data_IF_792552147568
#
_entry.id   IF_792552147568
#
_cell.length_a   1.000
_cell.length_b   1.000
_cell.length_c   1.000
_cell.angle_alpha   90.00
_cell.angle_beta   90.00
_cell.angle_gamma   90.00
#
_symmetry.space_group_name_H-M   'P 1'
#
loop_
_entity.id
_entity.type
_entity.pdbx_description
1 polymer ?
#
# COMPACT_ATOMS: atom_id res chain seq x y z
N UNK A 1 -25.00 18.83 33.57
CA UNK A 1 -24.57 18.63 32.39
C UNK A 1 -23.95 17.32 31.63
N UNK A 2 -24.21 17.14 30.53
CA UNK A 2 -24.15 16.08 29.39
C UNK A 2 -22.25 15.77 29.77
N UNK A 3 -21.62 15.17 29.85
CA UNK A 3 -20.54 15.35 29.24
C UNK A 3 -20.32 15.11 27.29
N UNK A 4 -19.60 16.06 27.02
CA UNK A 4 -19.52 16.30 25.62
C UNK A 4 -19.06 14.62 24.64
N UNK A 5 -19.84 13.66 24.20
CA UNK A 5 -19.62 12.86 23.57
C UNK A 5 -18.23 12.56 22.65
N UNK A 6 -16.93 13.01 23.22
CA UNK A 6 -15.69 12.84 22.04
C UNK A 6 -15.13 11.76 21.87
N UNK A 7 -15.25 11.42 20.35
CA UNK A 7 -14.84 10.24 19.82
C UNK A 7 -13.28 10.09 19.86
N UNK A 8 -12.58 11.21 20.66
CA UNK A 8 -11.04 10.92 20.18
C UNK A 8 -10.05 10.19 21.30
N UNK A 9 -11.01 9.27 22.26
CA UNK A 9 -10.02 8.47 22.51
C UNK A 9 -10.42 6.75 21.97
N UNK A 10 -11.47 6.86 21.10
CA UNK A 10 -11.89 5.69 20.39
C UNK A 10 -10.38 5.34 18.92
N UNK A 11 -10.59 7.29 18.70
CA UNK A 11 -9.77 7.79 17.19
C UNK A 11 -8.45 7.46 17.69
N UNK A 12 -7.84 7.80 18.97
CA UNK A 12 -6.11 7.36 19.66
C UNK A 12 -6.70 5.88 19.44
N UNK A 13 -7.44 4.88 19.70
CA UNK A 13 -6.89 3.52 20.16
C UNK A 13 -7.30 3.48 18.29
N UNK A 14 -7.84 3.47 17.48
CA UNK A 14 -7.35 3.11 15.98
C UNK A 14 -6.09 3.22 15.90
N UNK A 15 -5.74 4.55 15.84
CA UNK A 15 -4.72 5.17 15.48
C UNK A 15 -3.31 4.24 16.30
N UNK A 16 -3.55 4.16 17.47
CA UNK A 16 -2.46 3.09 18.36
C UNK A 16 -2.46 2.15 17.40
N UNK A 17 -3.20 1.48 17.17
CA UNK A 17 -3.80 -0.05 16.77
C UNK A 17 -3.22 0.19 15.39
N UNK A 18 -3.37 0.70 14.26
CA UNK A 18 -2.35 0.79 13.00
C UNK A 18 -0.86 1.03 13.31
N UNK A 19 -0.40 1.77 14.31
CA UNK A 19 0.76 2.24 14.53
C UNK A 19 1.61 0.96 15.01
N UNK A 20 0.74 0.23 15.60
CA UNK A 20 1.56 -1.16 16.42
C UNK A 20 1.57 -2.23 15.23
N UNK A 21 0.55 -2.58 14.20
CA UNK A 21 0.60 -2.94 12.82
C UNK A 21 1.57 -2.61 11.81
N UNK A 22 2.38 -1.40 11.89
CA UNK A 22 3.39 -0.78 11.37
C UNK A 22 5.25 -1.03 11.87
N UNK A 23 4.62 -1.66 13.12
CA UNK A 23 5.75 -1.59 14.16
C UNK A 23 6.31 -3.35 14.26
N UNK A 24 5.01 -3.71 14.15
CA UNK A 24 5.45 -5.43 14.24
C UNK A 24 5.79 -6.03 12.66
N UNK A 25 5.44 -5.32 11.69
CA UNK A 25 5.70 -5.56 10.22
C UNK A 25 7.25 -5.30 10.23
N UNK A 26 7.55 -4.27 10.65
CA UNK A 26 9.03 -3.53 10.34
C UNK A 26 9.78 -4.65 11.26
N UNK A 27 9.50 -5.07 12.43
CA UNK A 27 9.65 -5.96 13.16
C UNK A 27 10.54 -7.52 12.82
N UNK A 28 9.62 -8.07 11.73
CA UNK A 28 9.93 -9.44 11.47
C UNK A 28 11.29 -9.45 11.08
N UNK A 29 11.98 -10.53 11.22
CA UNK A 29 12.79 -10.94 10.88
C UNK A 29 12.84 -11.42 8.93
N UNK A 30 12.13 -12.14 9.02
CA UNK A 30 11.63 -12.61 7.53
C UNK A 30 10.80 -11.92 6.74
N UNK A 31 11.22 -11.42 5.82
CA UNK A 31 10.60 -10.31 4.83
C UNK A 31 9.27 -11.10 4.19
N UNK A 32 9.15 -12.25 4.24
CA UNK A 32 8.10 -13.34 3.59
C UNK A 32 6.97 -13.29 4.64
N UNK A 33 7.35 -13.43 5.64
CA UNK A 33 6.18 -13.68 6.99
C UNK A 33 5.29 -12.23 6.75
N UNK A 34 3.88 -13.30 6.56
CA UNK A 34 2.53 -12.68 6.17
C UNK A 34 2.08 -12.09 7.72
N UNK A 35 1.87 -10.46 7.48
CA UNK A 35 0.81 -10.05 8.60
C UNK A 35 0.03 -9.49 7.96
N UNK A 36 -1.74 -10.21 8.57
CA UNK A 36 -2.86 -9.47 8.42
C UNK A 36 -3.73 -8.47 9.64
N UNK A 37 -3.99 -7.53 8.96
CA UNK A 37 -4.30 -6.32 9.46
C UNK A 37 -6.29 -6.95 10.04
N UNK A 38 -6.52 -6.72 11.13
CA UNK A 38 -8.20 -7.23 11.58
C UNK A 38 -8.17 -8.84 10.93
N UNK A 39 -7.48 -9.17 11.44
CA UNK A 39 -7.63 -10.79 11.10
C UNK A 39 -8.78 -12.03 12.24
N UNK A 40 -8.51 -12.56 12.72
CA UNK A 40 -8.50 -13.10 14.08
C UNK A 40 -8.52 -12.27 15.26
N UNK A 41 -7.50 -11.26 15.73
CA UNK A 41 -7.67 -10.49 16.32
C UNK A 41 -6.60 -8.97 15.54
N UNK A 42 -6.57 -7.78 16.33
CA UNK A 42 -5.75 -6.89 15.37
C UNK A 42 -4.73 -6.73 14.40
N UNK A 43 -3.77 -7.87 14.89
CA UNK A 43 -2.54 -8.10 14.33
C UNK A 43 -2.19 -9.69 14.18
N UNK A 44 -2.42 -10.39 12.68
CA UNK A 44 -2.21 -11.81 12.86
C UNK A 44 -0.81 -12.01 12.26
N UNK A 45 0.34 -12.25 12.55
CA UNK A 45 1.48 -12.49 12.28
C UNK A 45 1.80 -14.20 12.03
N UNK A 46 2.00 -14.58 10.87
CA UNK A 46 1.91 -16.19 10.38
C UNK A 46 3.46 -16.23 9.95
N UNK A 47 4.19 -17.11 10.17
CA UNK A 47 5.25 -17.54 9.85
C UNK A 47 5.49 -19.23 9.52
N UNK A 48 6.59 -19.54 8.98
CA UNK A 48 6.74 -21.42 8.85
C UNK A 48 6.10 -22.09 10.47
N UNK A 49 6.21 -21.84 11.37
CA UNK A 49 6.40 -22.56 12.65
C UNK A 49 5.63 -21.93 14.30
N UNK A 50 4.80 -20.65 13.57
CA UNK A 50 4.17 -19.95 14.52
C UNK A 50 3.39 -19.15 13.80
N UNK A 51 2.12 -19.12 14.64
CA UNK A 51 0.66 -17.80 14.32
C UNK A 51 0.78 -17.35 15.94
N UNK A 52 1.15 -15.43 15.61
CA UNK A 52 1.24 -14.82 16.78
C UNK A 52 0.01 -14.26 16.42
N UNK A 53 -1.52 -14.06 17.40
CA UNK A 53 -2.59 -12.96 17.27
C UNK A 53 -2.38 -12.12 18.44
N UNK A 54 -2.05 -10.43 18.01
CA UNK A 54 -1.80 -9.19 18.85
C UNK A 54 -3.34 -9.01 19.13
N UNK A 55 -3.58 -8.82 19.97
CA UNK A 55 -4.66 -7.47 20.91
C UNK A 55 -4.22 -6.66 21.27
N UNK A 56 -4.46 -5.27 20.66
CA UNK A 56 -3.85 -4.21 20.97
C UNK A 56 -5.42 -3.25 22.07
N UNK A 57 -4.70 -2.57 22.79
CA UNK A 57 -5.53 -1.87 24.01
C UNK A 57 -4.97 -0.37 24.11
N UNK A 58 -5.46 0.63 23.95
CA UNK A 58 -5.07 2.16 24.57
C UNK A 58 -5.95 2.89 25.40
N UNK A 59 -5.36 2.91 26.68
CA UNK A 59 -6.12 3.44 27.93
C UNK A 59 -5.51 4.82 28.28
N UNK A 60 -5.60 5.85 27.68
CA UNK A 60 -4.33 6.94 28.53
C UNK A 60 -5.15 7.51 29.94
N UNK A 61 -6.45 7.68 29.73
CA UNK A 61 -7.05 8.50 30.56
C UNK A 61 -8.13 7.27 32.05
N UNK A 62 -7.86 5.61 31.63
CA UNK A 62 -8.28 4.68 32.31
C UNK A 62 -7.15 4.14 33.07
N UNK A 63 -7.34 3.72 34.23
CA UNK A 63 -6.70 3.32 35.09
C UNK A 63 -6.79 1.82 34.95
N UNK A 64 -5.96 0.79 34.99
CA UNK A 64 -5.66 -0.58 35.12
C UNK A 64 -6.95 -1.22 35.85
N UNK A 65 -7.17 -2.33 35.61
CA UNK A 65 -8.16 -3.25 36.24
C UNK A 65 -8.30 -3.88 35.67
N UNK A 66 -8.31 -5.46 36.26
CA UNK A 66 -8.47 -7.14 35.56
C UNK A 66 -9.21 -7.20 34.57
N UNK A 67 -10.81 -6.57 34.84
CA UNK A 67 -11.81 -6.93 33.92
C UNK A 67 -11.73 -6.61 32.61
N UNK A 68 -10.60 -5.45 32.39
CA UNK A 68 -10.52 -4.76 31.11
C UNK A 68 -9.73 -5.75 30.00
N UNK A 69 -9.06 -6.69 30.78
CA UNK A 69 -8.53 -7.53 29.55
C UNK A 69 -9.44 -9.06 29.56
N UNK A 70 -10.54 -9.02 30.63
CA UNK A 70 -10.57 -10.37 30.86
C UNK A 70 -11.63 -10.64 29.27
N UNK A 71 -12.34 -10.17 28.97
CA UNK A 71 -13.34 -10.54 27.37
C UNK A 71 -12.23 -10.76 26.38
N UNK A 72 -11.01 -9.77 26.31
CA UNK A 72 -10.16 -9.87 25.20
C UNK A 72 -9.47 -11.50 25.60
N UNK A 73 -8.96 -11.97 27.00
CA UNK A 73 -8.43 -13.23 27.37
C UNK A 73 -9.58 -14.43 27.11
N UNK A 74 -10.77 -14.07 26.79
CA UNK A 74 -11.89 -14.94 27.36
C UNK A 74 -12.16 -15.19 25.41
N UNK A 75 -11.99 -14.42 24.44
CA UNK A 75 -12.08 -14.40 22.93
C UNK A 75 -10.51 -15.06 22.24
N UNK A 76 -9.64 -15.08 23.04
CA UNK A 76 -7.92 -15.65 22.91
C UNK A 76 -8.19 -17.34 22.89
N UNK A 77 -9.10 -17.94 24.50
CA UNK A 77 -9.00 -18.88 24.60
C UNK A 77 -9.90 -19.79 23.96
N UNK A 78 -11.09 -18.88 23.63
CA UNK A 78 -11.84 -19.94 22.29
C UNK A 78 -11.54 -20.37 21.32
N UNK A 79 -10.67 -19.08 20.73
CA UNK A 79 -10.07 -19.07 19.26
C UNK A 79 -9.00 -20.27 19.76
N UNK A 80 -8.68 -20.45 20.73
CA UNK A 80 -7.71 -21.39 20.99
C UNK A 80 -8.22 -22.94 21.28
N UNK A 81 -9.22 -23.00 21.67
CA UNK A 81 -10.27 -24.29 22.22
C UNK A 81 -10.26 -24.47 20.21
N UNK A 82 -10.90 -23.96 20.21
CA UNK A 82 -11.49 -24.50 18.61
C UNK A 82 -10.41 -24.98 17.77
N UNK A 83 -9.55 -24.48 17.92
CA UNK A 83 -8.03 -24.78 16.75
C UNK A 83 -7.09 -25.12 17.64
N UNK A 84 -7.27 -26.37 18.63
CA UNK A 84 -6.38 -26.85 19.53
C UNK A 84 -5.43 -27.83 18.71
N UNK A 85 -5.48 -28.63 17.99
CA UNK A 85 -4.93 -29.47 16.83
C UNK A 85 -3.98 -28.37 16.05
N UNK A 86 -4.49 -27.46 15.62
CA UNK A 86 -3.15 -26.73 14.55
C UNK A 86 -2.58 -25.52 15.47
N UNK A 87 -2.84 -24.91 17.20
CA UNK A 87 -2.44 -24.24 17.41
C UNK A 87 -1.24 -25.32 18.41
N UNK A 88 -1.07 -26.87 18.29
CA UNK A 88 -0.29 -27.57 18.65
C UNK A 88 0.77 -27.84 17.18
N UNK A 89 0.19 -27.94 16.08
CA UNK A 89 1.17 -28.22 15.14
C UNK A 89 2.03 -26.77 14.73
N UNK A 90 1.23 -25.51 14.97
CA UNK A 90 1.60 -24.48 14.37
C UNK A 90 2.30 -23.16 15.27
N UNK A 91 1.95 -23.87 16.74
CA UNK A 91 2.68 -22.97 17.73
C UNK A 91 1.77 -21.82 17.77
N UNK A 92 0.67 -21.69 18.11
CA UNK A 92 -0.32 -20.44 18.44
C UNK A 92 0.39 -19.31 19.40
N UNK A 93 0.47 -18.34 19.36
CA UNK A 93 0.87 -17.52 20.56
C UNK A 93 0.20 -16.26 20.96
N UNK A 94 -0.83 -15.87 22.16
CA UNK A 94 -1.69 -15.07 22.06
C UNK A 94 -0.83 -13.89 22.86
N UNK A 95 -1.17 -12.87 22.05
CA UNK A 95 -0.36 -11.33 23.04
C UNK A 95 -1.63 -10.26 23.19
N UNK A 96 -2.17 -9.86 23.97
CA UNK A 96 -2.19 -8.96 24.80
C UNK A 96 -1.39 -7.53 24.59
N UNK A 97 -1.45 -6.70 24.07
CA UNK A 97 -0.28 -4.91 24.00
C UNK A 97 -1.43 -4.48 24.25
N UNK A 98 -1.15 -3.77 25.47
CA UNK A 98 -2.20 -2.57 25.86
C UNK A 98 -1.01 -1.35 27.04
N UNK A 99 -1.76 -0.21 26.65
CA UNK A 99 -0.85 0.84 26.98
C UNK A 99 -2.42 1.39 28.42
N UNK A 100 -1.88 1.57 29.42
CA UNK A 100 -2.38 2.25 30.71
C UNK A 100 -1.41 3.15 31.32
N UNK A 101 -2.25 4.46 32.05
CA UNK A 101 -1.48 5.14 32.38
C UNK A 101 -0.63 4.86 33.82
N UNK A 102 -1.85 4.41 35.00
CA UNK A 102 -1.84 3.89 35.80
C UNK A 102 -2.40 2.10 36.39
N UNK A 103 -2.05 1.47 37.08
CA UNK A 103 -2.74 0.80 37.86
C UNK A 103 -1.90 -0.99 37.76
N UNK A 104 -0.67 -0.75 37.06
CA UNK A 104 -0.36 -1.89 36.68
C UNK A 104 -0.01 -2.52 37.55
N UNK A 105 -0.09 -2.30 39.00
CA UNK A 105 0.52 -3.04 40.01
C UNK A 105 -0.79 -4.43 40.69
N UNK A 106 -1.85 -3.76 39.91
CA UNK A 106 -3.06 -4.21 39.87
C UNK A 106 -3.82 -5.49 39.08
N UNK A 107 -2.56 -6.06 38.02
CA UNK A 107 -2.39 -7.04 37.06
C UNK A 107 -2.13 -8.43 38.08
N UNK A 108 -3.11 -9.19 38.11
CA UNK A 108 -2.70 -10.22 39.08
C UNK A 108 -2.03 -11.36 37.74
N UNK A 109 -0.79 -12.36 38.48
CA UNK A 109 -0.02 -13.30 38.36
C UNK A 109 -1.20 -14.32 37.32
N UNK A 110 -0.26 -14.09 36.10
CA UNK A 110 -0.95 -15.08 34.86
C UNK A 110 -0.62 -17.08 35.42
N UNK A 111 -1.63 -17.14 36.66
CA UNK A 111 -1.11 -18.57 36.61
C UNK A 111 -2.83 -19.26 36.35
N UNK A 112 -2.54 -20.66 36.14
CA UNK A 112 -3.36 -21.33 35.28
C UNK A 112 -4.66 -21.35 36.66
N UNK A 113 -4.59 -21.13 37.82
CA UNK A 113 -5.53 -21.09 38.75
C UNK A 113 -5.98 -19.53 38.56
N UNK A 114 -5.40 -18.44 38.62
CA UNK A 114 -5.72 -16.84 38.51
C UNK A 114 -6.62 -17.13 37.09
N UNK A 115 -5.97 -17.53 35.97
CA UNK A 115 -6.65 -17.73 34.78
C UNK A 115 -8.31 -18.14 35.02
N UNK A 116 -8.30 -19.64 35.24
CA UNK A 116 -9.70 -20.37 35.43
C UNK A 116 -10.51 -19.67 36.44
N UNK A 117 -10.11 -19.21 37.35
CA UNK A 117 -10.88 -18.12 38.36
C UNK A 117 -11.26 -16.86 38.18
N UNK A 118 -10.12 -16.17 37.46
CA UNK A 118 -10.60 -14.81 37.70
C UNK A 118 -10.65 -13.93 36.00
N UNK A 119 -10.44 -14.76 35.06
CA UNK A 119 -10.42 -14.20 33.83
C UNK A 119 -11.05 -14.90 32.97
N UNK A 120 -10.82 -16.03 32.90
CA UNK A 120 -12.17 -17.13 32.45
C UNK A 120 -13.40 -17.24 33.05
N UNK A 121 -13.50 -17.26 34.27
CA UNK A 121 -14.46 -17.11 35.28
C UNK A 121 -15.75 -18.55 34.64
N UNK A 122 -14.74 -19.54 34.94
CA UNK A 122 -15.65 -20.91 34.26
C UNK A 122 -16.32 -21.85 34.96
N UNK A 123 -16.78 -21.23 36.78
CA UNK A 123 -17.02 -21.76 37.78
C UNK A 123 -18.31 -21.83 37.65
N UNK A 124 -18.84 -20.42 37.13
CA UNK A 124 -20.25 -19.92 36.91
C UNK A 124 -21.19 -20.85 35.56
N UNK A 125 -20.55 -21.52 34.75
CA UNK A 125 -20.06 -22.09 33.17
C UNK A 125 -20.10 -23.30 33.17
N UNK A 126 -19.14 -23.99 34.20
CA UNK A 126 -19.01 -25.43 33.98
C UNK A 126 -20.44 -26.47 33.91
N UNK A 127 -20.49 -27.35 33.06
CA UNK A 127 -21.34 -28.30 32.66
C UNK A 127 -20.75 -29.77 32.40
N UNK A 128 -20.61 -30.79 33.10
CA UNK A 128 -20.21 -31.89 33.05
C UNK A 128 -21.02 -32.80 32.20
N UNK A 129 -20.97 -33.18 30.94
CA UNK A 129 -21.45 -34.30 30.15
C UNK A 129 -21.71 -35.63 30.79
N UNK A 130 -22.27 -36.35 30.34
CA UNK A 130 -22.37 -37.91 30.78
C UNK A 130 -21.35 -38.76 30.47
N UNK A 131 -20.09 -38.20 29.91
CA UNK A 131 -19.09 -38.76 29.44
C UNK A 131 -17.89 -38.21 30.83
N UNK A 132 -18.15 -37.33 31.46
CA UNK A 132 -17.58 -36.45 32.50
C UNK A 132 -16.90 -35.56 31.89
N UNK A 133 -16.51 -35.41 30.89
CA UNK A 133 -15.95 -33.98 30.12
C UNK A 133 -16.89 -32.93 30.63
N UNK A 134 -15.80 -31.62 31.04
CA UNK A 134 -15.73 -30.36 31.39
C UNK A 134 -16.48 -29.75 29.70
N UNK A 135 -17.70 -29.22 29.50
CA UNK A 135 -18.12 -28.14 28.51
C UNK A 135 -18.42 -27.32 29.23
N UNK A 136 -17.65 -26.02 28.57
CA UNK A 136 -18.39 -24.85 28.92
C UNK A 136 -19.08 -23.65 27.99
N UNK A 137 -19.72 -23.31 28.96
CA UNK A 137 -20.66 -22.44 28.18
C UNK A 137 -20.69 -21.10 28.73
N UNK A 138 -20.81 -20.35 27.39
CA UNK A 138 -20.96 -18.78 28.03
C UNK A 138 -22.22 -18.11 27.01
N UNK A 139 -22.88 -17.74 28.21
CA UNK A 139 -24.04 -16.56 28.57
C UNK A 139 -23.66 -15.27 27.80
N UNK A 140 -25.01 -14.82 27.08
CA UNK A 140 -24.57 -13.49 26.84
C UNK A 140 -25.34 -12.53 28.21
N UNK A 141 -26.18 -11.53 28.06
CA UNK A 141 -26.43 -10.82 29.36
C UNK A 141 -28.03 -11.59 29.50
N UNK A 142 -28.97 -11.92 27.85
CA UNK A 142 -30.01 -12.23 27.94
C UNK A 142 -29.99 -13.96 28.23
N UNK A 143 -29.28 -14.48 28.36
CA UNK A 143 -28.89 -15.89 29.27
C UNK A 143 -28.78 -17.24 28.27
N UNK A 144 -28.73 -16.20 26.92
CA UNK A 144 -28.44 -17.21 25.79
C UNK A 144 -26.85 -17.85 25.70
N UNK A 145 -27.09 -19.55 25.08
CA UNK A 145 -25.95 -19.68 24.81
C UNK A 145 -24.76 -19.22 23.85
N UNK A 146 -23.51 -18.22 23.79
CA UNK A 146 -23.30 -18.19 22.81
C UNK A 146 -22.02 -19.28 22.40
N UNK A 147 -21.39 -20.09 23.26
CA UNK A 147 -20.21 -21.17 23.19
C UNK A 147 -20.08 -21.86 23.89
N UNK A 148 -20.15 -23.05 23.37
CA UNK A 148 -20.08 -24.76 23.84
C UNK A 148 -18.71 -25.03 23.29
N UNK A 149 -17.76 -25.37 24.42
CA UNK A 149 -16.98 -26.28 24.12
C UNK A 149 -16.21 -27.52 25.32
N UNK A 150 -16.15 -28.39 24.90
CA UNK A 150 -15.19 -29.52 25.59
C UNK A 150 -13.98 -29.03 26.13
N UNK A 151 -13.42 -28.76 27.19
CA UNK A 151 -12.09 -29.07 27.94
C UNK A 151 -11.67 -29.98 27.88
N UNK A 152 -10.13 -30.01 27.97
CA UNK A 152 -9.55 -31.01 28.12
C UNK A 152 -8.86 -30.47 29.48
N UNK A 153 -8.26 -31.72 30.21
CA UNK A 153 -7.84 -31.35 31.70
C UNK A 153 -6.67 -30.23 31.36
N UNK A 154 -5.81 -30.29 30.54
CA UNK A 154 -4.59 -28.94 30.26
C UNK A 154 -4.64 -28.07 29.20
N UNK A 155 -6.32 -27.92 28.50
CA UNK A 155 -6.22 -26.85 28.22
C UNK A 155 -5.86 -25.66 28.78
N UNK A 156 -6.63 -25.23 29.71
CA UNK A 156 -6.33 -24.12 30.41
C UNK A 156 -4.86 -23.78 30.67
N UNK A 157 -3.57 -24.99 30.83
CA UNK A 157 -2.41 -24.54 31.15
C UNK A 157 -1.83 -24.61 30.03
N UNK A 158 -2.18 -25.55 29.17
CA UNK A 158 -1.58 -25.40 27.63
C UNK A 158 -1.36 -23.87 27.16
N UNK A 159 -2.82 -23.36 27.33
CA UNK A 159 -3.21 -21.69 26.87
C UNK A 159 -2.33 -20.69 27.91
N UNK A 160 -2.50 -21.18 29.20
CA UNK A 160 -1.56 -20.21 29.80
C UNK A 160 0.10 -20.50 29.21
N UNK A 161 1.07 -20.98 28.90
CA UNK A 161 1.89 -21.09 27.70
C UNK A 161 2.07 -19.90 26.67
N UNK A 162 1.12 -20.33 25.97
CA UNK A 162 0.99 -19.18 24.96
C UNK A 162 0.19 -18.14 24.97
N UNK A 163 0.19 -17.56 26.11
CA UNK A 163 -0.91 -16.40 26.40
C UNK A 163 0.32 -15.13 26.98
N UNK A 164 0.64 -14.27 26.38
CA UNK A 164 1.44 -13.07 26.82
C UNK A 164 0.51 -11.89 27.05
N UNK A 165 0.91 -11.14 28.33
CA UNK A 165 0.38 -10.30 28.77
C UNK A 165 0.92 -8.73 28.65
N UNK A 166 1.15 -7.46 28.34
CA UNK A 166 1.86 -6.45 28.46
C UNK A 166 1.10 -5.53 28.48
N UNK A 167 0.66 -4.99 30.06
CA UNK A 167 -0.11 -3.80 30.28
C UNK A 167 0.91 -2.57 30.48
N UNK A 168 1.99 -2.44 30.17
CA UNK A 168 2.89 -1.34 30.38
C UNK A 168 3.70 -0.87 28.75
N UNK A 169 2.31 -1.27 27.68
CA UNK A 169 3.28 -0.93 25.97
C UNK A 169 3.49 0.52 26.25
N UNK A 170 3.97 0.79 24.99
CA UNK A 170 4.46 2.19 24.64
C UNK A 170 3.28 3.29 24.74
N UNK A 171 3.48 4.36 24.97
CA UNK A 171 2.47 5.84 24.28
C UNK A 171 2.76 5.56 23.58
N UNK A 172 1.58 6.46 23.40
CA UNK A 172 1.26 6.63 21.38
C UNK A 172 1.93 6.95 20.75
N UNK A 173 2.97 8.33 21.77
CA UNK A 173 4.03 9.26 21.44
C UNK A 173 5.46 8.44 21.27
N UNK A 174 5.36 7.72 21.83
CA UNK A 174 7.00 6.63 22.04
C UNK A 174 6.90 5.78 20.64
N UNK A 175 5.52 4.96 20.16
CA UNK A 175 5.42 3.95 19.54
C UNK A 175 5.54 4.73 18.21
N UNK A 176 5.68 6.09 17.80
CA UNK A 176 5.36 6.50 16.49
C UNK A 176 6.96 6.87 16.37
N UNK A 177 7.36 7.31 17.53
CA UNK A 177 9.64 7.88 17.71
C UNK A 177 10.04 6.14 17.43
N UNK A 178 9.77 4.88 17.40
CA UNK A 178 9.96 3.68 17.54
C UNK A 178 9.73 3.45 15.78
N UNK A 179 8.79 3.85 15.43
CA UNK A 179 8.49 3.54 14.45
C UNK A 179 9.14 4.39 13.30
N UNK A 180 9.46 5.50 13.58
CA UNK A 180 10.12 7.01 12.20
C UNK A 180 12.02 6.18 12.91
N UNK A 181 12.29 5.87 13.76
CA UNK A 181 13.63 5.38 14.58
C UNK A 181 14.03 4.20 13.19
N UNK A 182 13.13 3.27 13.29
CA UNK A 182 13.53 2.33 12.55
C UNK A 182 13.15 2.28 11.10
N UNK A 183 12.30 3.02 10.28
CA UNK A 183 12.27 3.47 9.37
C UNK A 183 13.46 4.35 9.01
N UNK A 184 14.37 5.04 9.79
CA UNK A 184 15.63 5.93 9.42
C UNK A 184 16.60 4.79 9.59
N UNK A 185 16.79 3.72 10.34
CA UNK A 185 17.42 2.82 10.41
C UNK A 185 17.75 2.30 9.23
N UNK A 186 16.99 2.25 8.51
CA UNK A 186 16.79 1.27 7.56
C UNK A 186 16.69 2.13 6.14
N UNK A 187 16.68 3.27 6.23
CA UNK A 187 16.84 4.19 4.74
C UNK A 187 17.69 5.77 6.05
N UNK A 188 19.04 5.04 6.15
CA UNK A 188 19.88 6.18 6.51
C UNK A 188 20.07 7.26 5.48
N UNK A 189 20.27 7.61 4.19
CA UNK A 189 20.57 8.80 3.47
C UNK A 189 19.09 9.53 3.64
N UNK A 190 17.81 9.15 4.40
CA UNK A 190 16.58 10.10 3.75
C UNK A 190 16.43 11.31 5.08
N UNK A 191 15.67 12.37 4.50
CA UNK A 191 15.67 13.33 5.54
C UNK A 191 14.79 12.81 6.55
N UNK A 192 14.09 14.07 7.31
CA UNK A 192 13.23 13.67 8.50
C UNK A 192 12.50 13.93 7.90
N UNK A 193 11.92 14.92 6.88
CA UNK A 193 10.26 15.52 6.22
C UNK A 193 10.57 13.94 5.30
N UNK A 194 11.38 13.09 5.09
CA UNK A 194 11.14 12.22 4.06
C UNK A 194 10.56 11.06 5.11
N UNK A 195 11.21 10.71 6.19
CA UNK A 195 10.79 9.66 6.87
C UNK A 195 8.99 10.06 7.69
N UNK A 196 9.28 11.34 8.03
CA UNK A 196 7.52 11.79 7.78
C UNK A 196 6.50 11.50 7.06
N UNK A 197 7.54 11.36 5.41
CA UNK A 197 6.27 11.27 4.45
C UNK A 197 6.09 9.19 4.76
N UNK A 198 7.09 9.07 4.75
CA UNK A 198 7.16 7.54 4.83
C UNK A 198 6.45 6.61 5.64
N UNK A 199 6.15 7.36 6.98
CA UNK A 199 5.79 6.88 7.70
C UNK A 199 4.04 7.28 7.81
N UNK A 200 3.51 8.82 7.77
CA UNK A 200 1.88 8.54 6.70
C UNK A 200 1.79 7.49 5.62
N UNK A 201 2.70 6.98 4.69
CA UNK A 201 2.50 6.35 3.86
C UNK A 201 2.08 4.76 4.53
N UNK A 202 2.81 4.79 5.30
CA UNK A 202 2.73 3.51 5.98
C UNK A 202 1.21 3.55 6.78
N UNK A 203 1.07 4.64 7.47
CA UNK A 203 -0.78 4.38 8.51
C UNK A 203 -1.53 4.76 6.89
N UNK A 204 -1.60 5.07 5.89
CA UNK A 204 -2.23 4.77 4.62
C UNK A 204 -2.62 3.29 4.24
N UNK A 205 -1.28 2.73 3.74
CA UNK A 205 -1.72 0.89 3.83
C UNK A 205 -2.01 0.46 4.24
N UNK A 206 -1.86 0.89 5.86
CA UNK A 206 -2.61 -0.36 7.36
C UNK A 206 -4.12 -0.05 7.15
N UNK A 207 -4.37 1.70 7.07
CA UNK A 207 -6.06 1.94 7.12
C UNK A 207 -6.46 0.76 5.73
N UNK A 208 -5.84 1.22 5.05
CA UNK A 208 -6.68 0.55 3.25
C UNK A 208 -6.71 -0.88 3.49
N UNK A 209 -5.72 -1.41 4.35
CA UNK A 209 -5.76 -3.24 4.37
C UNK A 209 -6.83 -3.36 5.72
N UNK A 210 -7.18 -2.65 6.80
CA UNK A 210 -7.86 -2.42 7.20
C UNK A 210 -9.15 -2.33 7.13
N UNK A 211 -9.65 -1.56 6.15
CA UNK A 211 -10.60 -1.24 5.49
C UNK A 211 -11.51 -2.13 4.51
N UNK A 212 -10.17 -3.23 4.15
CA UNK A 212 -10.63 -3.99 3.34
C UNK A 212 -11.94 -5.09 3.95
N UNK A 213 -13.06 -5.35 3.25
CA UNK A 213 -13.77 -6.41 3.05
C UNK A 213 -13.62 -7.98 3.39
N UNK A 214 -12.25 -8.23 2.32
CA UNK A 214 -12.13 -9.37 2.29
C UNK A 214 -10.32 -10.02 3.11
N UNK A 215 -10.58 -11.16 3.88
CA UNK A 215 -9.55 -10.92 4.59
C UNK A 215 -8.26 -11.52 4.06
N UNK A 216 -8.63 -11.97 3.24
CA UNK A 216 -7.53 -12.69 2.24
C UNK A 216 -6.56 -10.89 1.57
N UNK A 217 -7.28 -10.12 1.30
CA UNK A 217 -6.93 -8.61 1.13
C UNK A 217 -6.00 -7.87 2.13
N UNK A 218 -6.53 -8.60 3.12
CA UNK A 218 -5.66 -7.72 4.44
C UNK A 218 -4.36 -8.16 4.85
N UNK A 219 -3.76 -8.86 3.93
CA UNK A 219 -2.35 -9.59 4.13
C UNK A 219 -1.37 -8.68 3.62
N UNK A 220 -0.43 -8.64 3.79
CA UNK A 220 0.94 -8.34 3.35
C UNK A 220 2.00 -8.54 4.31
N UNK A 221 3.53 -8.97 3.57
CA UNK A 221 4.45 -8.73 3.81
C UNK A 221 5.32 -7.42 4.03
N UNK A 222 6.74 -7.97 4.67
CA UNK A 222 7.38 -7.08 4.99
C UNK A 222 8.05 -6.24 3.73
N UNK A 223 8.21 -7.39 3.13
CA UNK A 223 9.34 -7.06 1.69
C UNK A 223 8.11 -5.95 1.06
N UNK A 224 6.87 -6.28 0.42
CA UNK A 224 5.72 -5.61 0.16
C UNK A 224 5.36 -4.73 0.86
N UNK A 225 5.04 -4.45 1.80
CA UNK A 225 5.06 -3.29 2.81
C UNK A 225 6.15 -1.89 2.62
N UNK A 226 7.77 -2.92 2.50
CA UNK A 226 8.74 -1.77 2.28
C UNK A 226 8.42 -1.55 0.64
N UNK A 227 8.66 -1.79 0.30
CA UNK A 227 8.18 -1.75 -1.46
C UNK A 227 7.01 -0.72 -2.21
N UNK A 228 6.24 -0.65 -0.97
CA UNK A 228 5.03 0.50 -1.11
C UNK A 228 5.15 1.39 -0.43
N UNK A 229 5.40 1.63 0.86
CA UNK A 229 6.16 2.51 1.48
C UNK A 229 6.89 3.12 0.59
N UNK A 230 8.36 2.85 0.14
CA UNK A 230 9.34 3.95 -0.52
C UNK A 230 8.89 4.35 -1.61
N UNK A 231 7.52 4.04 -2.26
CA UNK A 231 7.00 4.55 -3.54
C UNK A 231 6.64 6.42 -3.28
N UNK A 232 7.81 7.14 -2.99
CA UNK A 232 7.64 8.74 -2.69
C UNK A 232 6.70 9.43 -3.60
N UNK A 233 6.57 8.93 -4.81
CA UNK A 233 5.95 9.68 -5.64
C UNK A 233 4.39 9.31 -5.92
N UNK A 234 3.94 7.94 -5.57
CA UNK A 234 2.78 7.99 -5.70
C UNK A 234 1.50 8.77 -4.33
N UNK A 235 1.95 8.34 -3.57
CA UNK A 235 1.01 8.90 -1.95
C UNK A 235 0.80 10.52 -2.25
N UNK A 236 2.28 11.14 -2.72
CA UNK A 236 2.20 12.42 -2.42
C UNK A 236 1.68 13.03 -3.17
N UNK A 237 1.59 12.70 -4.59
CA UNK A 237 0.87 13.16 -5.94
C UNK A 237 -0.37 12.72 -5.79
N UNK A 238 -1.05 11.38 -5.14
CA UNK A 238 -2.86 11.70 -4.77
C UNK A 238 -3.16 12.59 -3.60
N UNK A 239 -2.57 12.28 -2.60
CA UNK A 239 -2.73 13.14 -1.88
C UNK A 239 -2.76 14.60 -2.40
N UNK A 240 -1.54 15.14 -2.84
CA UNK A 240 -1.67 16.41 -3.82
C UNK A 240 -3.01 16.79 -4.35
N UNK A 241 -3.54 15.47 -5.41
CA UNK A 241 -4.60 16.10 -6.07
C UNK A 241 -5.95 15.39 -5.49
N UNK A 242 -5.85 15.26 -3.98
CA UNK A 242 -7.40 14.91 -3.27
C UNK A 242 -7.50 16.18 -2.34
N UNK A 243 -6.40 17.09 -2.40
CA UNK A 243 -6.33 17.84 -0.47
C UNK A 243 -6.45 19.39 -1.53
N UNK A 244 -5.68 19.60 -2.56
CA UNK A 244 -5.11 20.90 -3.16
C UNK A 244 -6.67 21.00 -4.28
N UNK A 245 -6.77 22.87 -4.72
CA UNK A 245 -7.97 22.95 -5.53
C UNK A 245 -7.00 23.04 -6.77
N UNK A 246 -7.56 22.28 -7.97
CA UNK A 246 -7.48 21.78 -8.66
C UNK A 246 -6.36 22.26 -10.08
N UNK A 247 -6.38 23.74 -9.75
CA UNK A 247 -5.44 24.45 -10.01
C UNK A 247 -4.05 24.74 -9.93
N UNK A 248 -3.99 24.39 -8.58
CA UNK A 248 -2.93 24.60 -7.81
C UNK A 248 -2.24 23.21 -7.84
N UNK A 249 -2.54 22.42 -7.84
CA UNK A 249 -2.48 20.57 -7.80
C UNK A 249 -2.05 20.54 -9.22
N UNK A 250 -1.99 21.70 -10.45
CA UNK A 250 -1.49 21.19 -12.25
C UNK A 250 -0.49 22.14 -11.90
N UNK A 251 -0.71 23.07 -10.96
CA UNK A 251 0.91 24.40 -11.26
C UNK A 251 2.30 23.56 -10.62
N UNK A 252 1.91 22.90 -9.35
CA UNK A 252 2.77 22.13 -8.79
C UNK A 252 3.58 21.05 -9.40
N UNK A 253 2.87 20.07 -10.27
CA UNK A 253 3.37 19.16 -10.97
C UNK A 253 3.80 20.11 -11.67
N UNK A 254 3.56 20.72 -12.50
CA UNK A 254 4.02 21.86 -13.97
C UNK A 254 5.15 21.77 -12.71
N UNK A 255 5.87 22.85 -11.83
CA UNK A 255 6.67 23.22 -11.36
C UNK A 255 7.90 21.80 -10.93
N UNK A 256 7.30 20.76 -10.76
CA UNK A 256 7.93 19.54 -9.91
C UNK A 256 8.65 18.60 -11.48
N UNK A 257 7.93 18.69 -12.41
CA UNK A 257 8.53 17.63 -13.61
C UNK A 257 8.21 18.35 -14.12
N UNK A 258 8.04 19.39 -14.90
CA UNK A 258 8.46 20.09 -16.29
C UNK A 258 8.22 21.40 -15.69
N UNK A 259 9.85 21.47 -15.21
CA UNK A 259 10.42 23.13 -14.90
C UNK A 259 10.68 23.38 -16.81
N UNK A 260 11.29 24.52 -16.92
CA UNK A 260 11.66 25.49 -18.11
C UNK A 260 12.92 24.57 -18.50
N UNK A 261 13.87 24.19 -17.36
CA UNK A 261 15.57 24.05 -17.31
C UNK A 261 15.19 22.21 -18.19
N UNK A 262 14.19 21.75 -17.59
CA UNK A 262 14.34 20.06 -17.45
C UNK A 262 14.77 19.58 -18.91
N UNK A 263 14.05 19.96 -19.81
CA UNK A 263 13.92 20.43 -21.00
C UNK A 263 14.84 20.44 -22.08
N UNK A 264 16.23 20.91 -21.59
CA UNK A 264 17.55 20.90 -21.81
C UNK A 264 18.41 19.68 -21.74
N UNK A 265 18.18 19.44 -20.79
CA UNK A 265 18.68 17.38 -19.93
C UNK A 265 18.70 16.78 -21.19
N UNK A 266 19.44 15.82 -21.99
CA UNK A 266 19.38 14.32 -22.48
C UNK A 266 18.73 13.54 -21.71
N UNK A 267 17.22 13.17 -21.79
CA UNK A 267 17.04 11.81 -21.64
C UNK A 267 15.86 11.53 -22.63
N UNK A 268 15.42 10.41 -22.09
CA UNK A 268 14.68 9.55 -22.94
C UNK A 268 13.26 9.85 -22.32
N UNK A 269 12.19 10.14 -22.74
CA UNK A 269 11.05 10.90 -21.94
C UNK A 269 9.74 10.09 -22.54
N UNK A 270 9.50 9.56 -22.00
CA UNK A 270 7.75 8.37 -22.29
C UNK A 270 6.51 8.82 -21.57
N UNK A 271 5.49 9.69 -22.38
CA UNK A 271 4.72 10.21 -22.00
C UNK A 271 3.29 9.13 -22.36
N UNK A 272 3.01 8.38 -21.25
CA UNK A 272 1.57 7.63 -21.07
C UNK A 272 0.36 8.32 -21.40
N UNK A 273 -0.33 8.08 -22.04
CA UNK A 273 -1.86 9.06 -21.89
C UNK A 273 -3.08 7.91 -22.29
N UNK A 274 -4.01 8.18 -21.37
CA UNK A 274 -4.74 7.13 -21.29
C UNK A 274 -6.16 7.68 -22.03
N UNK A 275 -6.29 7.09 -23.22
CA UNK A 275 -7.09 8.25 -24.35
C UNK A 275 -8.64 7.63 -24.46
N UNK A 276 -8.71 6.58 -22.88
CA UNK A 276 -10.05 5.91 -22.85
C UNK A 276 -11.07 7.22 -22.86
N UNK A 277 -12.34 7.68 -24.13
CA UNK A 277 -13.05 8.45 -23.64
C UNK A 277 -13.04 9.44 -24.23
N UNK A 278 -11.98 9.78 -24.70
CA UNK A 278 -10.97 10.71 -24.80
C UNK A 278 -12.20 11.14 -27.22
N UNK A 279 -11.83 12.48 -26.86
CA UNK A 279 -12.23 13.20 -28.09
C UNK A 279 -10.07 13.77 -29.20
N UNK A 280 -10.49 12.79 -30.58
CA UNK A 280 -9.26 12.93 -31.27
C UNK A 280 -8.34 14.17 -31.58
N UNK A 281 -9.17 14.91 -31.36
CA UNK A 281 -8.38 16.34 -31.43
C UNK A 281 -7.81 16.76 -30.31
N UNK A 282 -8.58 16.74 -29.42
CA UNK A 282 -7.62 16.94 -27.77
C UNK A 282 -6.61 15.84 -27.44
N UNK A 283 -6.93 14.89 -28.15
CA UNK A 283 -5.56 13.42 -28.05
C UNK A 283 -4.53 14.09 -28.74
N UNK A 284 -4.65 14.62 -29.91
CA UNK A 284 -3.83 15.40 -31.11
C UNK A 284 -2.76 16.84 -30.55
N UNK A 285 -3.79 17.36 -29.85
CA UNK A 285 -3.35 18.69 -29.46
C UNK A 285 -2.51 18.33 -28.29
N UNK A 286 -3.02 17.61 -27.48
CA UNK A 286 -1.80 17.08 -26.00
C UNK A 286 -0.56 16.74 -26.57
N UNK A 287 -0.42 15.60 -27.95
CA UNK A 287 0.71 15.24 -28.89
C UNK A 287 1.32 16.50 -29.53
N UNK A 288 0.67 17.03 -30.06
CA UNK A 288 1.16 18.23 -30.37
C UNK A 288 2.21 19.09 -29.76
N UNK A 289 1.69 19.44 -28.15
CA UNK A 289 2.07 19.88 -27.23
C UNK A 289 3.51 19.39 -26.55
N UNK A 290 3.30 18.32 -26.67
CA UNK A 290 4.48 17.66 -26.12
C UNK A 290 5.83 17.34 -27.23
N UNK A 291 5.39 17.35 -28.55
CA UNK A 291 6.36 17.15 -29.58
C UNK A 291 7.15 18.63 -29.94
N UNK A 292 6.19 19.78 -29.88
CA UNK A 292 6.51 21.16 -29.86
C UNK A 292 7.97 21.17 -28.53
N UNK A 293 7.20 21.26 -27.44
CA UNK A 293 7.86 21.42 -26.22
C UNK A 293 9.03 20.65 -26.23
N UNK A 294 9.50 19.26 -26.72
CA UNK A 294 10.47 18.33 -26.47
C UNK A 294 11.28 17.72 -27.80
N UNK A 295 10.63 18.73 -28.77
CA UNK A 295 11.51 18.70 -30.11
C UNK A 295 12.31 19.89 -30.94
N UNK A 296 12.24 20.66 -29.80
CA UNK A 296 12.50 22.20 -30.70
C UNK A 296 14.06 22.48 -30.69
N UNK A 297 14.99 21.57 -30.79
CA UNK A 297 16.41 21.50 -30.85
C UNK A 297 16.77 20.26 -31.24
N UNK A 298 17.54 20.33 -32.63
CA UNK A 298 18.03 18.82 -33.08
C UNK A 298 18.62 17.73 -32.09
N UNK A 299 17.92 17.53 -31.00
CA UNK A 299 17.95 16.30 -29.61
C UNK A 299 17.71 15.32 -30.34
N UNK A 300 18.64 14.69 -30.07
CA UNK A 300 19.40 13.10 -30.42
C UNK A 300 17.98 12.37 -29.72
N UNK A 301 17.13 12.70 -28.98
CA UNK A 301 15.94 12.47 -28.02
C UNK A 301 14.57 13.20 -28.27
N UNK A 302 13.83 12.63 -29.30
CA UNK A 302 12.43 12.88 -29.58
C UNK A 302 11.56 12.20 -28.48
N UNK A 303 10.30 12.76 -27.60
CA UNK A 303 10.04 12.07 -27.05
C UNK A 303 9.11 10.96 -27.17
N UNK A 304 8.62 10.01 -26.50
CA UNK A 304 7.98 8.88 -26.86
C UNK A 304 6.78 9.23 -26.40
N UNK A 305 5.55 8.61 -27.17
CA UNK A 305 3.76 9.10 -26.56
C UNK A 305 3.61 7.81 -26.56
N UNK A 306 3.13 7.10 -25.55
CA UNK A 306 2.42 5.67 -25.54
C UNK A 306 0.90 5.96 -25.29
N UNK A 307 0.19 5.24 -26.08
CA UNK A 307 -1.55 5.72 -26.03
C UNK A 307 -2.02 4.26 -26.22
N UNK A 308 -3.03 4.44 -24.89
CA UNK A 308 -3.63 2.88 -24.32
C UNK A 308 -4.94 3.04 -24.12
N UNK A 309 -5.61 2.21 -24.00
CA UNK A 309 -7.46 2.15 -24.03
C UNK A 309 -7.71 3.51 -25.24
N UNK A 310 -7.33 3.03 -26.18
CA UNK A 310 -7.85 3.96 -27.80
C UNK A 310 -9.11 2.75 -28.04
N UNK A 311 -9.98 3.73 -28.74
CA UNK A 311 -11.37 3.37 -29.12
C UNK A 311 -11.37 2.17 -30.48
N UNK A 312 -10.53 2.25 -31.12
CA UNK A 312 -10.75 1.55 -32.56
C UNK A 312 -9.13 1.37 -32.95
N UNK A 313 -8.81 0.59 -34.20
CA UNK A 313 -7.93 0.91 -34.90
C UNK A 313 -7.96 2.16 -36.09
N UNK A 314 -9.05 2.29 -36.48
CA UNK A 314 -9.00 3.99 -37.20
C UNK A 314 -8.88 5.06 -36.54
N UNK A 315 -8.86 4.95 -34.90
CA UNK A 315 -8.71 6.25 -34.49
C UNK A 315 -7.10 6.35 -34.69
N UNK A 316 -6.30 5.42 -34.39
CA UNK A 316 -4.55 5.20 -34.67
C UNK A 316 -4.30 6.22 -36.40
N UNK A 317 -4.95 5.76 -37.25
CA UNK A 317 -4.60 5.85 -38.66
C UNK A 317 -5.17 7.52 -38.77
N UNK A 318 -6.40 7.73 -38.40
CA UNK A 318 -6.74 9.14 -38.48
C UNK A 318 -6.09 10.09 -37.93
N UNK A 319 -5.59 9.92 -36.33
CA UNK A 319 -5.23 10.44 -35.50
C UNK A 319 -3.66 11.06 -36.10
N UNK A 320 -2.25 9.84 -36.73
CA UNK A 320 -1.35 9.73 -37.65
C UNK A 320 -1.52 10.80 -38.69
N UNK A 321 -2.40 10.56 -39.53
CA UNK A 321 -2.58 11.39 -40.82
C UNK A 321 -2.63 12.84 -40.24
N UNK A 322 -3.98 13.15 -39.17
CA UNK A 322 -3.54 14.71 -38.53
C UNK A 322 -2.70 15.02 -38.38
N UNK A 323 -2.11 14.57 -37.21
CA UNK A 323 -0.46 15.17 -37.09
C UNK A 323 0.78 14.88 -38.04
N UNK A 324 0.74 14.09 -39.28
CA UNK A 324 1.36 14.38 -40.21
C UNK A 324 1.16 15.49 -40.76
N UNK A 325 -0.26 15.73 -40.93
CA UNK A 325 -0.81 17.12 -41.58
C UNK A 325 -0.45 18.57 -41.39
N UNK A 326 -0.40 18.13 -39.95
CA UNK A 326 0.08 19.38 -39.12
C UNK A 326 1.83 19.77 -38.50
N UNK A 327 2.41 18.65 -39.72
CA UNK A 327 4.06 18.56 -39.60
C UNK A 327 4.92 18.08 -38.57
N UNK A 328 3.83 17.62 -37.51
CA UNK A 328 4.54 16.59 -36.58
C UNK A 328 4.65 15.38 -37.10
N UNK A 329 6.25 15.05 -37.38
CA UNK A 329 7.11 14.25 -38.30
C UNK A 329 6.99 12.93 -37.12
N UNK A 330 6.87 11.59 -37.38
CA UNK A 330 6.90 10.97 -36.36
C UNK A 330 7.44 9.49 -36.77
N UNK A 331 8.05 8.61 -35.53
CA UNK A 331 8.02 6.94 -35.68
C UNK A 331 7.59 6.59 -34.85
N UNK A 332 6.53 5.02 -35.78
CA UNK A 332 6.19 4.24 -34.79
C UNK A 332 6.22 2.85 -34.80
N UNK A 333 7.66 2.73 -35.47
CA UNK A 333 8.28 1.38 -35.56
C UNK A 333 7.44 0.98 -36.67
N UNK A 334 6.55 1.26 -37.40
CA UNK A 334 6.13 0.53 -38.67
C UNK A 334 6.67 1.08 -39.79
N UNK A 335 7.60 0.54 -40.74
CA UNK A 335 8.68 0.92 -41.45
C UNK A 335 7.30 1.04 -42.70
N UNK A 336 6.49 0.25 -43.05
CA UNK A 336 4.99 -0.19 -43.90
C UNK A 336 3.74 -0.19 -43.34
N UNK A 337 2.88 0.04 -44.03
CA UNK A 337 1.32 -0.16 -43.83
C UNK A 337 1.57 -1.83 -43.56
N UNK A 338 1.08 -2.45 -42.03
CA UNK A 338 0.79 -4.03 -42.02
C UNK A 338 2.19 -4.88 -42.01
N UNK A 339 3.36 -3.76 -41.59
CA UNK A 339 5.10 -4.18 -41.27
C UNK A 339 4.56 -4.90 -40.20
N UNK A 340 5.73 -5.97 -39.73
CA UNK A 340 5.91 -5.86 -38.05
C UNK A 340 6.81 -4.70 -37.94
N UNK A 341 6.08 -4.59 -36.61
CA UNK A 341 6.85 -3.34 -35.42
C UNK A 341 8.02 -3.93 -35.65
N UNK A 342 9.40 -2.72 -35.56
CA UNK A 342 10.81 -2.98 -35.64
C UNK A 342 11.25 -1.71 -34.39
N UNK A 343 11.68 -2.53 -33.44
CA UNK A 343 12.29 -1.06 -32.75
C UNK A 343 13.47 -0.69 -33.18
N UNK A 344 14.31 -0.86 -33.88
CA UNK A 344 15.63 0.05 -35.02
C UNK A 344 14.63 1.32 -35.26
N UNK A 345 13.62 1.43 -35.80
CA UNK A 345 12.74 2.42 -36.56
C UNK A 345 12.34 3.27 -35.48
N UNK A 346 12.73 3.19 -34.00
CA UNK A 346 12.40 3.90 -33.18
C UNK A 346 13.52 4.47 -32.66
N UNK A 347 14.78 4.26 -32.94
CA UNK A 347 15.89 4.68 -32.72
C UNK A 347 16.32 5.48 -33.76
N UNK A 348 15.93 5.51 -34.91
CA UNK A 348 16.39 6.64 -36.24
C UNK A 348 16.30 7.86 -35.13
N UNK A 349 18.00 8.57 -34.86
CA UNK A 349 18.03 10.03 -34.41
C UNK A 349 17.26 11.24 -35.57
N UNK A 350 16.94 12.04 -34.92
CA UNK A 350 15.74 13.27 -35.83
C UNK A 350 17.42 14.14 -36.50
N UNK A 351 16.92 14.44 -37.52
CA UNK A 351 17.99 15.19 -38.70
C UNK A 351 16.82 16.20 -38.91
N UNK A 352 17.71 17.40 -39.99
CA UNK A 352 17.19 18.29 -40.71
C UNK A 352 16.31 17.96 -41.38
N UNK A 353 16.17 16.75 -42.02
CA UNK A 353 15.73 16.04 -43.33
C UNK A 353 14.32 15.32 -42.82
N UNK A 354 14.81 14.24 -41.94
CA UNK A 354 13.55 13.41 -41.75
C UNK A 354 12.57 14.24 -40.15
N UNK A 355 12.73 15.28 -39.58
CA UNK A 355 12.40 15.95 -38.35
C UNK A 355 11.42 15.04 -37.93
N UNK A 356 12.11 14.45 -37.27
CA UNK A 356 11.95 13.39 -36.28
C UNK A 356 11.15 14.35 -34.93
N UNK A 357 10.09 14.47 -35.17
CA UNK A 357 9.67 15.51 -33.71
C UNK A 357 8.98 14.52 -32.47
N UNK A 358 8.96 13.32 -32.86
CA UNK A 358 8.07 12.20 -31.65
C UNK A 358 7.97 10.53 -31.84
N UNK A 359 7.87 10.34 -30.98
CA UNK A 359 7.74 8.46 -31.19
C UNK A 359 6.48 8.33 -30.66
N UNK A 360 5.86 7.60 -31.58
CA UNK A 360 4.22 7.38 -31.40
C UNK A 360 4.58 5.82 -30.95
N UNK A 361 4.32 5.18 -29.89
CA UNK A 361 3.60 3.62 -29.90
C UNK A 361 2.00 3.47 -29.08
N UNK A 362 1.42 2.68 -29.65
CA UNK A 362 0.32 1.79 -29.24
C UNK A 362 -0.13 0.74 -28.38
N UNK A 363 -0.85 0.98 -27.72
CA UNK A 363 -1.09 -0.50 -26.84
C UNK A 363 -1.24 -1.35 -27.51
N UNK A 364 -1.38 -2.50 -28.56
CA UNK A 364 -0.83 -3.16 -29.22
C UNK A 364 0.70 -3.59 -28.88
N UNK A 365 1.36 -2.34 -29.08
CA UNK A 365 2.76 -2.67 -28.69
C UNK A 365 3.59 -3.13 -27.16
N UNK A 366 4.07 -4.06 -26.49
CA UNK A 366 4.25 -4.72 -25.70
C UNK A 366 5.32 -3.65 -24.78
N UNK A 367 4.74 -2.59 -24.08
CA UNK A 367 5.63 -1.13 -23.91
C UNK A 367 6.85 -2.00 -23.07
N UNK A 368 6.97 -2.68 -21.97
CA UNK A 368 8.33 -3.86 -21.53
C UNK A 368 9.26 -3.89 -22.55
N UNK A 369 9.11 -4.87 -23.22
CA UNK A 369 9.66 -4.62 -24.66
C UNK A 369 10.70 -3.79 -25.40
N UNK A 370 10.35 -2.53 -25.17
CA UNK A 370 10.36 -1.46 -25.70
C UNK A 370 11.36 -0.67 -24.91
N UNK A 371 10.99 -0.29 -23.94
CA UNK A 371 11.76 -0.27 -22.24
C UNK A 371 12.94 -1.06 -22.02
N UNK A 372 13.02 -2.50 -21.96
CA UNK A 372 13.92 -3.06 -21.59
C UNK A 372 14.73 -2.92 -22.79
N UNK A 373 14.59 -2.91 -24.23
CA UNK A 373 15.51 -3.09 -25.39
C UNK A 373 16.46 -1.43 -25.39
N UNK A 374 15.53 -0.51 -24.84
CA UNK A 374 16.20 0.85 -24.65
C UNK A 374 16.92 0.96 -24.01
N UNK A 375 16.90 0.05 -22.90
CA UNK A 375 18.02 0.18 -21.55
C UNK A 375 19.16 -0.47 -22.10
N UNK A 376 19.12 -1.59 -23.01
CA UNK A 376 20.49 -2.28 -23.53
C UNK A 376 20.90 -1.50 -24.82
N UNK A 377 19.99 -0.78 -25.40
CA UNK A 377 21.15 0.13 -26.12
C UNK A 377 21.97 1.44 -25.35
N UNK A 378 21.28 2.18 -24.32
CA UNK A 378 21.85 3.03 -23.43
C UNK A 378 22.68 2.31 -21.97
N UNK A 379 22.93 0.97 -22.50
CA UNK A 379 23.70 0.50 -21.29
C UNK A 379 25.23 1.39 -21.32
N UNK A 380 25.44 1.65 -22.29
CA UNK A 380 27.09 2.52 -22.43
C UNK A 380 27.05 4.16 -21.77
N UNK A 381 25.96 4.59 -22.17
CA UNK A 381 25.67 5.88 -22.01
C UNK A 381 24.91 6.13 -21.11
N UNK A 382 24.19 5.31 -20.43
CA UNK A 382 23.52 5.97 -18.50
C UNK A 382 22.63 6.91 -18.99
N UNK A 383 21.83 7.13 -20.11
CA UNK A 383 21.00 8.58 -20.32
C UNK A 383 19.65 7.86 -19.68
N UNK A 384 19.53 8.92 -18.63
CA UNK A 384 17.84 8.67 -17.92
C UNK A 384 16.94 8.47 -18.52
N UNK A 385 15.79 7.66 -18.28
CA UNK A 385 13.99 7.08 -18.81
C UNK A 385 13.15 8.21 -17.83
N UNK A 386 12.85 9.19 -17.85
CA UNK A 386 11.42 9.57 -17.33
C UNK A 386 10.54 9.20 -17.91
N UNK A 387 9.67 8.53 -16.98
CA UNK A 387 8.04 8.22 -17.43
C UNK A 387 7.40 8.75 -16.72
N UNK A 388 6.18 9.30 -17.61
CA UNK A 388 5.46 10.03 -17.08
C UNK A 388 4.00 9.55 -17.49
N UNK A 389 3.32 8.95 -16.54
CA UNK A 389 2.10 8.22 -17.07
C UNK A 389 0.55 9.00 -16.05
N UNK A 390 0.15 9.59 -17.05
CA UNK A 390 -1.21 10.61 -17.46
C UNK A 390 -2.21 9.50 -16.99
N UNK A 391 -2.77 9.57 -15.87
CA UNK A 391 -3.85 8.81 -15.51
C UNK A 391 -5.63 9.48 -14.66
N UNK A 392 -6.68 9.39 -15.31
CA UNK A 392 -7.81 10.13 -14.81
C UNK A 392 -8.73 8.77 -13.60
N UNK A 393 -8.00 7.39 -13.71
CA UNK A 393 -8.43 6.07 -12.69
C UNK A 393 -7.66 6.18 -11.64
N UNK A 394 -7.98 5.71 -10.39
CA UNK A 394 -7.25 5.56 -9.09
C UNK A 394 -6.30 4.05 -9.51
N UNK A 395 -6.37 3.39 -10.44
CA UNK A 395 -5.89 1.99 -10.37
C UNK A 395 -5.51 2.24 -12.12
N UNK A 396 -4.13 1.93 -12.18
CA UNK A 396 -3.41 2.27 -13.47
C UNK A 396 -2.76 0.50 -13.28
N UNK A 397 -3.83 -0.22 -14.30
CA UNK A 397 -3.44 -1.85 -14.57
C UNK A 397 -2.10 -1.82 -15.31
N UNK A 398 -1.36 -0.74 -15.60
CA UNK A 398 -0.52 -1.40 -16.62
C UNK A 398 0.73 -2.53 -15.71
N UNK A 399 0.45 -3.38 -15.79
CA UNK A 399 1.61 -4.74 -15.31
C UNK A 399 2.57 -4.80 -15.88
N UNK A 400 3.42 -3.95 -15.77
CA UNK A 400 5.10 -3.74 -16.19
C UNK A 400 6.04 -4.02 -15.61
N UNK A 401 5.83 -5.51 -14.88
CA UNK A 401 7.20 -6.17 -14.41
C UNK A 401 8.87 -5.57 -14.71
N UNK A 402 8.95 -4.64 -15.02
CA UNK A 402 9.64 -4.15 -15.64
C UNK A 402 10.10 -2.72 -14.75
N UNK A 403 9.02 -1.73 -14.44
CA UNK A 403 8.59 -0.58 -14.25
C UNK A 403 9.19 -0.76 -12.53
N UNK A 404 9.15 -1.85 -11.63
CA UNK A 404 9.54 -2.08 -10.32
C UNK A 404 11.15 -1.52 -10.20
N UNK A 405 11.56 -0.92 -10.80
CA UNK A 405 12.51 -0.53 -10.51
C UNK A 405 13.16 0.62 -11.21
N UNK A 406 11.96 1.40 -11.69
CA UNK A 406 12.60 2.26 -12.17
C UNK A 406 11.99 3.92 -11.54
N UNK A 407 12.49 4.71 -11.52
CA UNK A 407 11.50 5.82 -11.17
C UNK A 407 10.67 6.40 -11.91
N UNK A 408 9.32 6.39 -11.89
CA UNK A 408 7.90 6.61 -13.22
C UNK A 408 7.47 7.96 -11.72
N UNK A 409 6.20 8.39 -12.21
CA UNK A 409 6.02 9.76 -11.90
C UNK A 409 4.24 9.21 -12.43
N UNK A 410 3.36 9.01 -11.46
CA UNK A 410 1.89 9.17 -12.16
C UNK A 410 1.17 10.30 -11.60
N UNK A 411 1.15 10.75 -12.51
CA UNK A 411 0.28 12.18 -12.60
C UNK A 411 -1.48 12.18 -13.20
N UNK A 412 -2.43 12.27 -11.57
CA UNK A 412 -3.79 12.32 -12.01
C UNK A 412 -3.99 13.93 -12.90
N UNK A 413 -4.80 13.20 -13.64
CA UNK A 413 -5.99 14.11 -14.47
C UNK A 413 -6.96 14.07 -14.53
N UNK A 414 -8.16 14.82 -14.96
CA UNK A 414 -9.63 14.97 -15.03
C UNK A 414 -9.77 14.24 -16.42
N UNK A 415 -9.54 14.89 -17.08
CA UNK A 415 -9.42 14.75 -18.81
C UNK A 415 -7.79 15.04 -19.21
N UNK A 416 -7.73 14.53 -20.51
CA UNK A 416 -6.94 14.73 -21.15
C UNK A 416 -5.90 15.89 -21.58
N UNK A 417 -6.61 16.82 -21.77
CA UNK A 417 -6.98 18.70 -21.77
C UNK A 417 -6.16 19.13 -20.50
N UNK A 418 -6.17 18.32 -19.62
CA UNK A 418 -5.10 18.78 -17.84
C UNK A 418 -3.64 18.95 -18.58
N UNK A 419 -3.38 18.07 -19.35
CA UNK A 419 -1.81 18.08 -19.59
C UNK A 419 -1.35 18.85 -20.24
N UNK A 420 -2.47 19.61 -21.26
CA UNK A 420 -1.90 21.44 -21.93
C UNK A 420 -1.11 22.03 -20.53
N UNK A 421 -1.87 22.43 -19.28
CA UNK A 421 -1.34 23.33 -18.34
C UNK A 421 -0.43 22.40 -17.37
N UNK A 422 -0.02 21.31 -17.77
CA UNK A 422 0.30 20.27 -16.82
C UNK A 422 2.27 20.43 -17.25
N UNK A 423 1.88 19.96 -18.55
CA UNK A 423 3.39 20.39 -19.45
C UNK A 423 4.04 21.58 -20.07
#
# INVERSE_FOLDING_TARGET
MSKPRSATNTIKGYFYQFDKSILEILEQSNETNIVTIEGVEDIDIENSDEIQFVQCKYYEETEFNNSIIKEPIQLMFRHYLKNRTEAQSKNFTYKLYGFYNKGHEKLRELTTENLRTYFLDFSKYEVTDELGNLNYQIKNKEGEIKFEEALQTDDIEDFNKRLFVNIKADSYENQIEKIKSKIQNDLSDYSEEDIELIYFNALKIIKDLACEHNIEKRQISKKEFWDRIKTKNYYFERWMSELLEWEDYKKIIHKKYFPRVSNLSPAHRFFLLDCQGENMNDVKNVISKISTRYSRFVHQFSPFVYLYNTSNADFMTELKAKLYEEGCYFKDGFPFKNSEFRFQEMLIKPDKYNKISLRILEDSIDLSIVLLRLVEVERDNQLPINLYIFNKSNQFNLEIDTLDKREHSEIKIRQILDILDII
#
